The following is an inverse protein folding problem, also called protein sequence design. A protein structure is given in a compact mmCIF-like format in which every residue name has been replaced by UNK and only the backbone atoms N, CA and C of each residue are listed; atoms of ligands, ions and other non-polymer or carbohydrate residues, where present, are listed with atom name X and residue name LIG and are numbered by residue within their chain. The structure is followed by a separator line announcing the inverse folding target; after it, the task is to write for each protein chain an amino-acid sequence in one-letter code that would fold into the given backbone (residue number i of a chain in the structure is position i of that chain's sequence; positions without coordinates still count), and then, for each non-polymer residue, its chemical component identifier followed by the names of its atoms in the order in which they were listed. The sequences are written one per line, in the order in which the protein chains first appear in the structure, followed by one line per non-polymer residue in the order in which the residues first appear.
data_IF_097083770747
#
_entry.id   IF_097083770747
#
_cell.length_a   1.000
_cell.length_b   1.000
_cell.length_c   1.000
_cell.angle_alpha   90.00
_cell.angle_beta   90.00
_cell.angle_gamma   90.00
#
_symmetry.space_group_name_H-M   'P 1'
#
loop_
_entity.id
_entity.type
_entity.pdbx_description
1 polymer ?
#
# COMPACT_ATOMS: atom_id res chain seq x y z
N UNK A 1 -7.80 42.76 -1.36
CA UNK A 1 -6.51 42.35 -0.55
C UNK A 1 -6.31 40.86 -1.25
N UNK A 2 -5.31 40.00 -1.60
CA UNK A 2 -5.29 38.98 -2.05
C UNK A 2 -4.52 38.23 -0.65
N UNK A 3 -5.51 37.31 -0.53
CA UNK A 3 -4.70 36.21 0.89
C UNK A 3 -3.77 35.47 0.85
N UNK A 4 -3.31 35.56 1.01
CA UNK A 4 -1.69 35.15 1.51
C UNK A 4 -1.98 32.70 1.68
N UNK A 5 -1.79 32.61 0.56
CA UNK A 5 -1.65 30.94 0.25
C UNK A 5 -0.32 30.54 0.18
N UNK A 6 -0.27 29.40 0.54
CA UNK A 6 1.24 29.03 0.71
C UNK A 6 1.72 28.25 -0.82
N UNK A 7 0.66 28.48 -1.50
CA UNK A 7 0.96 27.50 -2.71
C UNK A 7 -0.23 27.97 -4.03
N UNK A 8 -0.19 28.70 -5.31
CA UNK A 8 -1.41 28.81 -6.05
C UNK A 8 -2.62 27.40 -5.85
N UNK A 9 -3.97 27.91 -6.48
CA UNK A 9 -4.91 27.01 -6.37
C UNK A 9 -4.49 26.88 -8.05
N UNK A 10 -4.12 25.51 -8.62
CA UNK A 10 -4.47 24.89 -9.92
C UNK A 10 -5.58 24.46 -10.28
N UNK A 11 -5.31 25.44 -11.60
CA UNK A 11 -5.99 25.82 -12.49
C UNK A 11 -5.92 25.20 -13.79
N UNK A 12 -6.90 24.18 -14.43
CA UNK A 12 -6.71 23.21 -15.84
C UNK A 12 -7.93 22.85 -16.69
N UNK A 13 -7.83 22.86 -17.52
CA UNK A 13 -9.22 22.07 -18.69
C UNK A 13 -8.96 20.61 -18.97
N UNK A 14 -7.81 20.03 -18.15
CA UNK A 14 -7.28 18.61 -18.94
C UNK A 14 -7.43 17.83 -17.64
N UNK A 15 -6.66 17.68 -16.46
CA UNK A 15 -6.78 17.07 -14.87
C UNK A 15 -5.98 17.63 -13.92
N UNK A 16 -6.49 17.23 -12.59
CA UNK A 16 -5.53 17.74 -11.64
C UNK A 16 -5.54 16.57 -10.94
N UNK A 17 -4.52 16.25 -10.15
CA UNK A 17 -4.12 15.05 -9.12
C UNK A 17 -3.63 15.70 -7.99
N UNK A 18 -3.95 15.34 -6.72
CA UNK A 18 -2.99 15.82 -5.14
C UNK A 18 -3.23 14.99 -4.45
N UNK A 19 -1.84 14.42 -3.54
CA UNK A 19 -1.63 13.77 -3.07
C UNK A 19 -0.43 14.40 -1.50
N UNK A 20 -0.84 13.10 -0.75
CA UNK A 20 0.46 13.63 0.15
C UNK A 20 1.86 13.91 0.19
N UNK A 21 2.13 12.67 -1.17
CA UNK A 21 3.80 12.62 -2.27
C UNK A 21 3.68 13.54 -3.29
N UNK A 22 5.02 14.56 -3.63
CA UNK A 22 5.01 14.78 -5.01
C UNK A 22 5.03 14.30 -6.19
N UNK A 23 5.91 13.04 -5.76
CA UNK A 23 5.95 11.83 -6.93
C UNK A 23 4.98 11.06 -7.25
N UNK A 24 3.88 10.75 -5.94
CA UNK A 24 3.02 10.08 -6.01
C UNK A 24 1.36 10.93 -7.03
N UNK A 25 1.76 12.06 -6.71
CA UNK A 25 0.90 13.15 -7.75
C UNK A 25 1.43 13.31 -9.20
N UNK A 26 2.49 13.41 -9.13
CA UNK A 26 3.26 12.98 -10.46
C UNK A 26 2.60 11.96 -11.65
N UNK A 27 3.03 10.49 -11.13
CA UNK A 27 2.22 9.90 -11.27
C UNK A 27 1.02 9.71 -11.95
N UNK A 28 0.23 10.20 -11.08
CA UNK A 28 -1.44 10.06 -11.13
C UNK A 28 -1.28 11.29 -12.29
N UNK A 29 -1.02 12.27 -12.53
CA UNK A 29 -0.78 13.31 -13.52
C UNK A 29 -0.26 12.70 -14.73
N UNK A 30 0.74 11.96 -15.09
CA UNK A 30 1.62 11.20 -15.98
C UNK A 30 0.70 10.01 -16.44
N UNK A 31 -0.57 9.46 -15.36
CA UNK A 31 -1.17 8.43 -15.53
C UNK A 31 -2.64 9.04 -16.74
N UNK A 32 -3.23 10.16 -16.36
CA UNK A 32 -4.03 11.04 -16.99
C UNK A 32 -3.19 11.33 -18.72
N UNK A 33 -2.08 11.66 -18.41
CA UNK A 33 -1.72 12.45 -19.82
C UNK A 33 -1.18 10.90 -20.46
N UNK A 34 -1.32 9.59 -19.99
CA UNK A 34 -1.51 8.54 -21.03
C UNK A 34 -2.68 8.04 -21.49
N UNK A 35 -3.76 9.15 -21.34
CA UNK A 35 -5.05 8.77 -21.61
C UNK A 35 -6.44 7.85 -20.70
N UNK A 36 -5.55 7.73 -19.49
CA UNK A 36 -6.28 7.23 -18.08
C UNK A 36 -7.14 8.02 -17.63
N UNK A 37 -8.06 7.72 -16.57
CA UNK A 37 -9.33 8.56 -16.32
C UNK A 37 -8.93 8.53 -15.07
N UNK A 38 -9.69 9.22 -14.02
CA UNK A 38 -9.23 9.69 -12.52
C UNK A 38 -9.25 8.38 -11.79
N UNK A 39 -9.48 7.20 -12.01
CA UNK A 39 -9.70 6.11 -11.25
C UNK A 39 -8.56 5.61 -11.56
N UNK A 40 -8.18 5.03 -13.04
CA UNK A 40 -6.65 4.72 -13.29
C UNK A 40 -5.55 5.65 -12.51
N UNK A 41 -5.37 6.91 -12.52
CA UNK A 41 -4.85 7.91 -12.00
C UNK A 41 -4.53 7.72 -10.40
N UNK A 42 -5.86 7.63 -9.69
CA UNK A 42 -6.00 7.51 -8.29
C UNK A 42 -5.58 5.78 -7.87
N UNK A 43 -5.67 5.07 -8.90
CA UNK A 43 -5.23 3.85 -8.57
C UNK A 43 -3.30 3.55 -8.51
N UNK A 44 -2.65 4.14 -9.24
CA UNK A 44 -1.40 4.19 -10.03
C UNK A 44 -0.62 5.44 -8.77
N UNK A 45 -1.42 6.30 -8.33
CA UNK A 45 -1.18 7.29 -7.46
C UNK A 45 -0.90 6.29 -5.74
N UNK A 46 -1.86 5.92 -5.14
CA UNK A 46 -2.49 5.36 -4.29
C UNK A 46 -1.22 3.66 -3.97
N UNK A 47 -0.95 3.03 -5.16
CA UNK A 47 0.30 2.27 -5.05
C UNK A 47 1.88 2.85 -5.22
N UNK A 48 1.90 3.88 -5.60
CA UNK A 48 3.00 4.74 -5.40
C UNK A 48 3.38 5.03 -4.02
N UNK A 49 2.32 5.85 -3.11
CA UNK A 49 2.45 6.18 -2.17
C UNK A 49 2.48 4.95 -1.13
N UNK A 50 2.45 3.66 -1.32
CA UNK A 50 2.84 2.73 -0.53
C UNK A 50 4.61 2.42 -0.31
N UNK A 51 4.63 3.04 -1.36
CA UNK A 51 6.47 2.65 -1.94
C UNK A 51 7.32 3.78 -1.44
N UNK A 52 6.45 5.51 -1.25
CA UNK A 52 7.35 6.59 -0.76
C UNK A 52 6.90 6.63 0.71
N UNK A 53 6.00 6.33 0.88
CA UNK A 53 4.82 7.10 2.72
C UNK A 53 5.32 5.43 3.36
N UNK A 54 5.84 4.82 3.18
CA UNK A 54 5.80 3.37 3.98
C UNK A 54 5.70 3.28 5.73
N UNK A 55 5.67 4.58 6.25
CA UNK A 55 5.41 4.63 7.38
C UNK A 55 4.15 5.28 8.07
N UNK A 56 3.25 5.64 7.13
CA UNK A 56 1.99 5.94 6.60
C UNK A 56 0.77 4.70 6.37
N UNK A 57 1.42 4.38 4.92
CA UNK A 57 0.52 3.25 3.86
C UNK A 57 1.32 2.47 3.54
N UNK A 58 0.52 0.93 3.01
CA UNK A 58 1.07 0.30 2.58
C UNK A 58 -0.09 -1.35 2.30
N UNK A 59 0.84 -2.37 1.66
CA UNK A 59 -0.47 -3.56 0.48
C UNK A 59 -1.10 -4.21 1.75
N UNK A 60 -0.71 -4.13 3.19
CA UNK A 60 -1.20 -4.64 3.99
C UNK A 60 -2.16 -3.98 4.40
N UNK A 61 -2.31 -2.71 4.30
CA UNK A 61 -3.70 -1.65 5.28
C UNK A 61 -4.56 -1.75 4.11
N UNK A 62 -5.41 -1.33 4.45
CA UNK A 62 -6.99 -0.34 3.97
C UNK A 62 -7.36 0.65 2.93
N UNK A 63 -8.25 0.41 2.31
CA UNK A 63 -8.61 1.81 1.45
C UNK A 63 -9.85 2.43 1.04
N UNK A 64 -10.47 3.12 1.78
CA UNK A 64 -11.72 3.98 1.41
C UNK A 64 -11.62 4.92 0.62
N UNK A 65 -12.81 4.79 -0.48
CA UNK A 65 -12.77 5.77 -1.64
C UNK A 65 -14.16 6.25 -1.65
N UNK A 66 -14.16 7.57 -1.58
CA UNK A 66 -15.62 8.16 -1.90
C UNK A 66 -15.31 8.84 -3.25
N UNK A 67 -16.05 7.98 -4.61
CA UNK A 67 -15.58 8.25 -6.16
C UNK A 67 -17.09 8.39 -6.52
N UNK A 68 -16.82 9.94 -7.46
CA UNK A 68 -18.09 10.35 -8.30
C UNK A 68 -17.75 9.76 -9.75
N UNK A 69 -18.72 8.83 -10.45
CA UNK A 69 -18.32 8.55 -12.12
C UNK A 69 -19.24 9.21 -13.02
N UNK A 70 -19.11 9.91 -13.37
CA UNK A 70 -20.12 10.78 -14.58
C UNK A 70 -20.56 9.87 -15.83
N UNK A 71 -20.14 8.64 -16.14
CA UNK A 71 -20.30 7.50 -16.58
C UNK A 71 -22.15 7.23 -15.39
N UNK A 72 -21.98 6.85 -14.19
CA UNK A 72 -23.08 6.57 -13.48
C UNK A 72 -23.77 7.48 -12.87
N UNK A 73 -23.34 8.78 -13.13
CA UNK A 73 -23.70 10.48 -12.33
C UNK A 73 -24.07 9.98 -11.06
N UNK A 74 -23.06 8.90 -10.53
CA UNK A 74 -23.67 8.30 -9.08
C UNK A 74 -22.44 9.00 -7.73
N UNK A 75 -22.50 8.70 -7.23
CA UNK A 75 -21.64 9.51 -5.75
C UNK A 75 -21.59 8.04 -5.48
N UNK A 76 -20.78 7.64 -4.84
CA UNK A 76 -20.64 6.07 -4.34
C UNK A 76 -19.20 5.55 -3.45
N UNK A 77 -19.23 4.91 -2.30
CA UNK A 77 -18.40 4.55 -1.51
C UNK A 77 -17.74 3.19 -1.62
N UNK A 78 -16.02 2.95 -2.26
CA UNK A 78 -15.67 1.85 -2.04
C UNK A 78 -15.07 1.53 -0.79
N UNK A 79 -15.76 0.43 0.05
CA UNK A 79 -14.74 0.16 1.18
C UNK A 79 -14.30 -1.24 1.38
N UNK A 80 -12.92 -0.45 1.12
CA UNK A 80 -11.72 -1.70 1.52
C UNK A 80 -11.37 -2.00 2.59
N UNK A 81 -12.14 -1.87 3.82
CA UNK A 81 -11.90 -1.64 5.09
C UNK A 81 -11.92 -3.34 5.45
N UNK A 82 -10.63 -3.78 5.81
CA UNK A 82 -10.51 -5.41 6.40
C UNK A 82 -11.35 -5.60 7.79
N UNK A 83 -12.54 -6.86 7.86
CA UNK A 83 -12.39 -7.32 8.66
C UNK A 83 -11.46 -7.50 9.72
N UNK A 84 -11.74 -7.66 11.03
CA UNK A 84 -11.02 -8.97 11.73
C UNK A 84 -11.26 -10.29 11.71
N UNK A 85 -9.96 -10.77 11.39
CA UNK A 85 -10.21 -12.62 11.48
C UNK A 85 -11.02 -13.29 12.11
N UNK A 86 -11.48 -14.43 11.66
CA UNK A 86 -12.56 -15.44 12.29
C UNK A 86 -12.13 -15.56 13.97
N UNK A 87 -10.44 -15.78 14.02
CA UNK A 87 -10.34 -16.24 15.13
C UNK A 87 -9.83 -14.60 16.19
N UNK A 88 -10.07 -13.73 15.79
CA UNK A 88 -9.71 -12.64 16.74
C UNK A 88 -11.32 -12.19 17.61
N UNK A 89 -11.75 -13.23 18.39
CA UNK A 89 -12.92 -12.97 19.28
C UNK A 89 -12.24 -12.33 20.66
N UNK A 90 -13.51 -11.66 21.19
CA UNK A 90 -13.07 -10.95 22.79
C UNK A 90 -12.51 -12.20 23.68
N UNK A 91 -13.15 -13.48 23.48
CA UNK A 91 -12.35 -14.85 24.37
C UNK A 91 -11.38 -15.12 23.93
N UNK A 92 -10.49 -15.02 22.62
CA UNK A 92 -9.26 -15.10 22.25
C UNK A 92 -8.47 -14.20 23.25
N UNK A 93 -8.74 -12.91 22.70
CA UNK A 93 -7.81 -11.65 23.66
C UNK A 93 -7.82 -11.70 24.67
N UNK A 94 -8.83 -12.11 25.09
CA UNK A 94 -8.58 -12.12 27.12
C UNK A 94 -7.93 -13.35 27.54
N UNK A 95 -8.07 -14.02 26.85
CA UNK A 95 -7.21 -15.55 26.61
C UNK A 95 -5.99 -15.66 26.89
N UNK A 96 -5.52 -14.63 26.33
CA UNK A 96 -4.20 -13.77 26.32
C UNK A 96 -3.68 -13.31 27.08
N UNK A 97 -4.89 -13.06 28.20
CA UNK A 97 -4.76 -11.87 29.28
C UNK A 97 -4.51 -10.85 28.66
N UNK A 98 -4.95 -10.26 27.61
CA UNK A 98 -5.62 -8.80 27.61
C UNK A 98 -6.45 -8.08 27.80
N UNK A 99 -6.38 -6.68 28.01
CA UNK A 99 -7.18 -5.69 28.09
C UNK A 99 -7.44 -4.87 27.36
N UNK A 100 -6.47 -4.69 26.15
CA UNK A 100 -6.50 -3.88 25.61
C UNK A 100 -6.26 -4.02 23.78
N UNK A 101 -6.47 -4.09 22.90
CA UNK A 101 -5.67 -4.73 21.58
C UNK A 101 -4.47 -3.80 21.50
N UNK A 102 -3.06 -4.76 21.28
CA UNK A 102 -1.92 -4.04 21.57
C UNK A 102 -2.18 -2.92 20.40
N UNK A 103 -0.92 -2.06 20.25
CA UNK A 103 -0.94 -0.79 18.90
C UNK A 103 -0.07 -1.69 17.89
N UNK A 104 0.50 -2.27 18.01
CA UNK A 104 1.20 -3.30 17.27
C UNK A 104 1.16 -4.74 17.10
N UNK A 105 1.92 -4.96 16.46
CA UNK A 105 2.12 -6.75 16.12
C UNK A 105 1.17 -7.80 15.67
N UNK A 106 0.88 -8.81 15.85
CA UNK A 106 0.02 -9.41 14.85
C UNK A 106 -1.65 -9.12 15.32
N UNK A 107 -1.63 -9.07 16.49
CA UNK A 107 -2.76 -9.37 17.06
C UNK A 107 -3.69 -8.25 16.88
N UNK A 108 -2.91 -7.24 16.39
CA UNK A 108 -3.43 -5.58 16.00
C UNK A 108 -4.10 -5.73 14.77
N UNK A 109 -3.62 -6.86 13.46
CA UNK A 109 -4.28 -6.90 12.39
C UNK A 109 -5.71 -6.84 11.78
N UNK A 110 -5.95 -6.87 10.79
CA UNK A 110 -7.41 -6.91 10.08
C UNK A 110 -7.02 -7.49 8.10
N UNK A 111 -7.62 -8.25 7.90
CA UNK A 111 -7.69 -8.41 6.53
C UNK A 111 -7.62 -7.56 5.81
N UNK A 112 -6.19 -7.54 4.83
CA UNK A 112 -5.66 -6.18 4.18
C UNK A 112 -6.76 -5.68 3.17
N UNK A 113 -7.29 -4.99 3.43
CA UNK A 113 -8.15 -4.01 2.35
C UNK A 113 -7.73 -3.87 1.27
N UNK A 114 -6.88 -3.16 1.04
CA UNK A 114 -6.25 -2.19 0.66
C UNK A 114 -6.18 -2.37 -1.13
N UNK A 115 -5.62 -3.84 -1.48
CA UNK A 115 -5.40 -4.11 -2.32
C UNK A 115 -6.77 -4.30 -3.30
N UNK A 116 -7.61 -5.41 -2.73
CA UNK A 116 -8.59 -5.53 -3.54
C UNK A 116 -9.43 -4.07 -4.00
N UNK A 117 -9.43 -3.53 -2.77
CA UNK A 117 -10.54 -1.84 -2.82
C UNK A 117 -9.49 -0.97 -4.16
N UNK A 118 -8.54 -1.00 -4.39
CA UNK A 118 -7.61 -0.79 -5.62
C UNK A 118 -8.37 -1.41 -7.22
N UNK A 119 -7.87 -2.67 -6.93
CA UNK A 119 -8.25 -3.54 -7.87
C UNK A 119 -9.57 -3.42 -8.40
N UNK A 120 -10.45 -2.97 -7.50
CA UNK A 120 -12.03 -3.38 -7.74
C UNK A 120 -12.70 -1.40 -8.36
N UNK A 121 -11.67 -0.83 -8.22
CA UNK A 121 -11.36 0.94 -8.70
C UNK A 121 -11.19 0.41 -10.03
N UNK A 122 -10.37 0.28 -10.49
CA UNK A 122 -9.75 -0.41 -11.38
C UNK A 122 -10.19 -1.23 -12.67
N UNK A 123 -11.07 -1.81 -11.99
CA UNK A 123 -11.76 -2.74 -12.59
C UNK A 123 -13.22 -2.28 -13.04
N UNK A 124 -13.87 -1.49 -12.33
CA UNK A 124 -15.41 -1.60 -12.28
C UNK A 124 -15.10 0.47 -13.35
N UNK A 125 -14.24 1.00 -13.22
CA UNK A 125 -14.05 2.57 -13.41
C UNK A 125 -13.03 2.93 -14.06
N UNK A 126 -11.63 2.35 -14.12
CA UNK A 126 -10.06 2.38 -14.69
C UNK A 126 -10.57 1.91 -15.88
N UNK A 127 -10.17 2.10 -16.78
CA UNK A 127 -9.15 2.01 -18.16
C UNK A 127 -8.28 1.22 -18.96
N UNK A 128 -7.20 1.37 -18.07
CA UNK A 128 -6.18 0.84 -18.09
C UNK A 128 -5.33 -0.59 -17.74
N UNK A 129 -4.42 -1.05 -17.69
CA UNK A 129 -4.41 -2.70 -17.07
C UNK A 129 -3.28 -2.65 -15.96
N UNK A 130 -3.58 -4.01 -15.22
CA UNK A 130 -3.00 -4.07 -13.81
C UNK A 130 -1.50 -3.82 -13.93
N UNK A 131 -0.66 -3.91 -15.22
CA UNK A 131 0.59 -3.57 -15.93
C UNK A 131 0.80 -1.95 -15.47
N UNK A 132 -0.16 -1.00 -16.33
CA UNK A 132 0.21 0.27 -16.65
C UNK A 132 0.26 1.23 -15.36
N UNK A 133 -0.55 0.87 -14.27
CA UNK A 133 -0.93 1.16 -13.18
C UNK A 133 -0.08 1.05 -11.77
N UNK A 134 0.67 -0.18 -12.14
CA UNK A 134 1.69 -0.76 -11.01
C UNK A 134 3.03 -0.59 -11.32
N UNK A 135 3.04 -0.23 -12.77
CA UNK A 135 4.75 -0.07 -13.53
C UNK A 135 5.46 0.87 -12.75
N UNK A 136 4.60 2.44 -12.28
CA UNK A 136 5.30 3.00 -11.15
C UNK A 136 5.86 3.00 -10.24
N UNK A 137 5.07 2.45 -9.80
CA UNK A 137 5.46 2.14 -7.95
C UNK A 137 6.52 1.06 -7.77
N UNK A 138 6.48 -0.33 -9.10
CA UNK A 138 6.97 -1.08 -9.50
C UNK A 138 8.61 -0.32 -9.85
N UNK A 139 8.64 0.47 -10.38
CA UNK A 139 9.61 1.47 -10.74
C UNK A 139 10.66 2.33 -9.75
N UNK A 140 9.85 2.57 -9.38
CA UNK A 140 10.59 3.51 -7.33
C UNK A 140 10.59 2.46 -6.30
N UNK A 141 10.12 1.31 -6.12
CA UNK A 141 10.41 0.40 -5.53
C UNK A 141 11.90 -0.28 -5.80
N UNK A 142 12.12 -0.60 -6.72
CA UNK A 142 13.59 -1.26 -7.73
C UNK A 142 14.41 -0.26 -8.24
N UNK A 143 14.66 0.89 -8.81
CA UNK A 143 15.87 2.04 -8.67
C UNK A 143 16.00 2.91 -7.60
N UNK A 144 14.21 3.02 -6.78
CA UNK A 144 14.67 3.68 -5.66
C UNK A 144 13.84 4.75 -6.08
N UNK A 145 13.81 6.03 -4.76
CA UNK A 145 13.36 7.14 -4.41
C UNK A 145 14.06 7.61 -3.40
N UNK A 146 14.07 8.95 -3.38
CA UNK A 146 14.89 10.21 -2.34
C UNK A 146 13.85 10.19 -1.03
N UNK A 147 14.20 9.04 -0.07
CA UNK A 147 13.74 8.49 1.26
C UNK A 147 13.15 10.30 1.85
N UNK A 148 12.00 10.18 2.47
CA UNK A 148 11.46 11.29 2.85
C UNK A 148 12.24 11.50 4.44
N UNK A 149 12.63 12.69 5.13
CA UNK A 149 12.99 12.52 6.76
C UNK A 149 12.69 12.07 7.16
N UNK A 150 11.16 12.05 7.46
CA UNK A 150 10.18 11.40 8.11
C UNK A 150 10.71 9.80 8.42
N UNK A 151 10.41 9.12 7.14
CA UNK A 151 10.79 7.99 7.16
C UNK A 151 11.62 7.49 7.58
N UNK A 152 13.09 8.04 7.26
CA UNK A 152 14.37 7.66 8.06
C UNK A 152 14.24 7.91 9.42
N UNK A 153 13.62 9.07 9.85
CA UNK A 153 13.27 9.12 11.79
C UNK A 153 12.37 7.85 12.45
N UNK A 154 11.51 8.04 11.68
CA UNK A 154 10.68 6.77 11.71
C UNK A 154 11.43 5.27 12.13
N UNK A 155 12.35 5.06 11.01
CA UNK A 155 13.25 4.01 10.92
C UNK A 155 14.15 4.18 12.07
N UNK A 156 14.68 5.18 12.62
CA UNK A 156 15.86 5.77 13.66
C UNK A 156 15.63 5.17 14.22
N UNK A 157 13.92 5.54 14.83
CA UNK A 157 13.24 5.40 16.12
C UNK A 157 13.28 3.76 16.37
N UNK A 158 13.13 2.90 15.65
CA UNK A 158 12.63 1.43 15.77
C UNK A 158 14.01 0.28 15.17
N UNK A 159 14.92 1.15 14.61
CA UNK A 159 16.04 0.10 14.46
C UNK A 159 16.79 -0.81 15.51
N UNK A 160 16.75 -0.49 16.56
CA UNK A 160 17.20 -1.76 17.41
C UNK A 160 15.88 -2.71 17.75
N UNK A 161 14.83 -1.94 18.09
CA UNK A 161 13.84 -2.72 17.87
C UNK A 161 13.24 -4.19 16.75
N UNK A 162 13.39 -3.29 15.08
CA UNK A 162 13.56 -4.13 14.34
C UNK A 162 14.62 -5.36 14.45
N UNK A 163 15.68 -4.49 14.94
CA UNK A 163 17.09 -5.67 15.07
C UNK A 163 17.04 -6.83 15.74
N UNK A 164 16.50 -6.66 17.08
CA UNK A 164 16.05 -7.88 17.94
C UNK A 164 14.84 -8.69 17.95
N UNK A 165 13.59 -7.52 18.02
CA UNK A 165 12.67 -8.49 17.89
C UNK A 165 11.57 -8.35 16.60
N UNK A 166 11.77 -8.02 15.10
CA UNK A 166 11.51 -7.98 14.23
C UNK A 166 12.56 -7.91 12.94
N UNK A 167 13.23 -8.87 12.92
CA UNK A 167 14.31 -9.37 11.66
C UNK A 167 13.87 -9.03 10.34
N UNK A 168 13.33 -9.23 10.09
CA UNK A 168 12.52 -9.34 8.46
C UNK A 168 12.46 -7.95 8.40
N UNK A 169 11.74 -7.26 9.14
CA UNK A 169 11.84 -5.96 9.15
C UNK A 169 13.12 -4.88 9.14
N UNK A 170 13.76 -5.05 9.94
CA UNK A 170 15.23 -5.02 10.01
C UNK A 170 15.97 -5.18 8.59
N UNK A 171 16.14 -6.54 7.78
CA UNK A 171 16.71 -6.61 6.65
C UNK A 171 16.21 -6.05 5.56
N UNK A 172 14.65 -5.73 5.49
CA UNK A 172 13.81 -4.39 4.85
C UNK A 172 14.69 -3.23 4.82
N UNK A 173 14.14 -2.60 6.18
CA UNK A 173 14.60 -1.18 6.23
C UNK A 173 16.12 -0.44 6.71
N UNK A 174 16.42 -1.63 7.44
CA UNK A 174 18.02 -1.35 7.60
C UNK A 174 19.11 -1.62 7.10
N UNK A 175 18.79 -1.70 5.45
CA UNK A 175 19.77 -2.38 4.54
C UNK A 175 21.29 -1.96 4.62
N UNK A 176 22.47 -2.98 5.03
CA UNK A 176 23.61 -3.15 5.30
C UNK A 176 23.73 -2.63 6.69
N UNK A 177 23.00 -2.66 7.36
CA UNK A 177 23.24 -2.39 9.22
C UNK A 177 22.77 -0.51 9.13
N UNK A 178 22.57 -0.06 8.19
CA UNK A 178 22.59 1.25 8.43
C UNK A 178 21.20 1.79 8.09
N UNK A 179 20.52 2.81 8.95
CA UNK A 179 19.17 3.12 8.13
C UNK A 179 19.51 4.15 7.73
N UNK A 180 18.59 4.22 6.12
CA UNK A 180 18.52 5.08 5.11
C UNK A 180 18.72 6.70 5.66
N UNK A 181 20.09 7.10 5.02
CA UNK A 181 19.90 9.29 5.06
C UNK A 181 18.79 9.76 4.39
N UNK A 182 18.16 10.83 5.30
CA UNK A 182 16.73 11.81 4.53
C UNK A 182 18.11 11.81 3.38
N UNK A 183 16.75 12.12 2.21
CA UNK A 183 16.81 12.00 0.62
C UNK A 183 17.83 11.38 0.09
N UNK A 184 18.38 10.21 1.00
CA UNK A 184 18.91 9.07 -0.12
C UNK A 184 18.28 8.42 -0.73
N UNK A 185 18.80 7.39 -1.63
CA UNK A 185 18.20 7.05 -2.91
C UNK A 185 17.45 5.43 -1.59
N UNK A 186 16.13 5.39 -2.07
CA UNK A 186 16.38 4.25 -0.74
C UNK A 186 15.18 3.02 -1.64
N UNK A 187 15.39 1.73 -1.93
CA UNK A 187 14.95 0.30 -2.81
C UNK A 187 14.44 -0.61 -1.84
N UNK A 188 13.08 -1.04 -2.28
CA UNK A 188 12.46 -2.51 -2.30
C UNK A 188 12.42 -2.93 -2.80
N UNK A 189 13.51 -3.70 -3.26
CA UNK A 189 13.47 -4.62 -4.42
C UNK A 189 12.20 -6.31 -4.11
N UNK A 190 12.29 -6.41 -2.97
CA UNK A 190 11.16 -7.57 -2.68
C UNK A 190 9.79 -7.29 -2.65
N UNK A 191 9.10 -5.51 -2.88
CA UNK A 191 7.88 -5.09 -3.23
C UNK A 191 8.16 -4.91 -4.75
N UNK A 192 9.22 -4.62 -5.36
CA UNK A 192 9.08 -4.66 -6.74
C UNK A 192 8.99 -6.09 -7.11
N UNK A 193 9.06 -7.19 -6.93
CA UNK A 193 9.68 -8.56 -7.35
C UNK A 193 7.87 -9.13 -7.28
N UNK A 194 7.09 -8.82 -5.76
CA UNK A 194 5.82 -8.83 -5.33
C UNK A 194 5.13 -8.34 -6.83
N UNK A 195 4.68 -7.17 -6.78
CA UNK A 195 3.92 -6.39 -8.00
C UNK A 195 4.29 -6.90 -9.36
N UNK A 196 5.48 -7.29 -9.59
CA UNK A 196 6.18 -8.25 -11.03
C UNK A 196 5.35 -9.44 -11.15
N UNK A 197 5.14 -10.12 -9.98
CA UNK A 197 4.50 -11.41 -10.08
C UNK A 197 3.45 -11.41 -9.83
N UNK A 198 2.81 -10.26 -8.80
CA UNK A 198 1.33 -9.83 -9.25
C UNK A 198 0.68 -9.63 -10.95
N UNK A 199 1.58 -9.09 -11.47
CA UNK A 199 1.47 -8.33 -13.21
C UNK A 199 1.16 -10.15 -14.21
N UNK A 200 2.89 -10.72 -14.33
CA UNK A 200 2.72 -11.71 -14.52
C UNK A 200 1.73 -13.14 -14.53
N UNK A 201 0.93 -12.90 -13.26
CA UNK A 201 -0.24 -14.25 -12.23
C UNK A 201 -1.73 -13.19 -13.76
N UNK A 202 -2.01 -11.64 -13.25
CA UNK A 202 -2.21 -11.06 -14.37
C UNK A 202 -2.84 -11.32 -15.94
N UNK A 203 -1.12 -11.17 -16.03
CA UNK A 203 -1.40 -10.99 -17.90
C UNK A 203 -1.48 -13.12 -18.43
N UNK A 204 -1.40 -13.40 -17.25
CA UNK A 204 -1.40 -15.05 -18.12
C UNK A 204 -3.01 -14.74 -18.48
N UNK A 205 -4.25 -14.07 -18.00
CA UNK A 205 -5.14 -14.69 -18.62
C UNK A 205 -5.66 -13.27 -19.45
N UNK A 206 -6.83 -13.27 -20.48
CA UNK A 206 -7.11 -12.37 -21.35
C UNK A 206 -8.23 -11.65 -21.11
N UNK A 207 -7.69 -10.64 -21.54
CA UNK A 207 -9.03 -9.41 -20.90
C UNK A 207 -8.80 -8.75 -19.83
N UNK A 208 -9.03 -7.05 -19.86
CA UNK A 208 -8.65 -6.40 -18.78
C UNK A 208 -9.28 -6.81 -17.57
N UNK A 209 -10.63 -6.77 -17.39
CA UNK A 209 -11.21 -7.55 -15.85
C UNK A 209 -10.20 -8.87 -15.61
N UNK A 210 -10.65 -9.84 -16.21
CA UNK A 210 -9.95 -10.92 -16.30
C UNK A 210 -8.58 -11.40 -15.58
N UNK A 211 -7.43 -9.97 -16.01
CA UNK A 211 -6.31 -9.80 -15.68
C UNK A 211 -6.40 -9.20 -14.48
N UNK A 212 -7.50 -8.50 -14.02
CA UNK A 212 -7.61 -7.71 -13.34
C UNK A 212 -8.52 -8.79 -11.85
N UNK A 213 -9.04 -9.64 -11.97
CA UNK A 213 -9.23 -10.61 -11.42
C UNK A 213 -8.59 -11.78 -10.41
N UNK A 214 -7.70 -12.02 -11.74
CA UNK A 214 -6.17 -12.83 -11.68
C UNK A 214 -5.22 -12.27 -10.86
N UNK A 215 -5.27 -10.63 -11.01
CA UNK A 215 -4.18 -9.83 -10.03
C UNK A 215 -5.15 -10.18 -8.37
N UNK A 216 -6.22 -10.15 -7.85
CA UNK A 216 -7.05 -10.25 -6.93
C UNK A 216 -6.92 -11.86 -6.49
N UNK A 217 -7.10 -12.50 -7.13
CA UNK A 217 -6.51 -14.00 -6.63
C UNK A 217 -4.95 -14.05 -6.21
N UNK A 218 -4.45 -13.59 -7.50
CA UNK A 218 -2.91 -13.92 -6.83
C UNK A 218 -2.71 -13.00 -5.40
N UNK A 219 -3.21 -12.12 -4.77
CA UNK A 219 -2.75 -11.49 -3.65
C UNK A 219 -3.74 -11.99 -2.82
N UNK A 220 -5.11 -12.70 -3.07
CA UNK A 220 -5.65 -13.26 -2.05
C UNK A 220 -5.91 -14.72 -1.51
N UNK A 221 -5.91 -15.10 -2.68
CA UNK A 221 -5.66 -16.54 -3.24
C UNK A 221 -5.15 -17.53 -3.66
N UNK A 222 -3.68 -16.73 -3.41
CA UNK A 222 -2.04 -17.07 -4.53
C UNK A 222 -0.95 -16.64 -3.51
N UNK A 223 -0.31 -16.59 -4.30
CA UNK A 223 1.38 -16.94 -3.71
C UNK A 223 1.52 -15.50 -2.50
N UNK A 224 0.81 -14.52 -2.26
CA UNK A 224 1.21 -13.95 -1.70
C UNK A 224 0.08 -13.68 -0.09
N UNK A 225 -0.79 -14.63 -0.52
CA UNK A 225 -1.28 -14.71 0.93
C UNK A 225 -1.00 -16.40 1.19
N UNK A 226 -0.17 -16.64 0.47
CA UNK A 226 0.09 -18.45 0.78
C UNK A 226 1.39 -18.31 1.49
N UNK A 227 2.01 -16.71 1.60
CA UNK A 227 3.68 -16.50 2.41
C UNK A 227 3.17 -15.73 3.46
N UNK A 228 1.96 -14.96 3.13
CA UNK A 228 1.39 -14.31 4.98
C UNK A 228 1.46 -15.45 5.72
N UNK A 229 0.25 -16.85 5.14
CA UNK A 229 -0.33 -17.85 6.17
C UNK A 229 1.09 -18.73 6.83
N UNK A 230 2.40 -18.64 5.59
CA UNK A 230 3.11 -19.60 5.96
C UNK A 230 4.13 -18.89 7.34
N UNK A 231 4.42 -17.28 6.69
CA UNK A 231 5.05 -16.34 8.07
C UNK A 231 4.49 -17.27 9.20
N UNK A 232 2.51 -16.40 9.29
CA UNK A 232 2.09 -16.91 10.60
C UNK A 232 2.15 -18.14 10.91
N UNK A 233 2.33 -19.14 10.82
CA UNK A 233 2.83 -20.38 11.04
C UNK A 233 3.83 -20.26 12.45
N UNK A 234 4.59 -19.42 12.00
CA UNK A 234 5.51 -19.48 13.11
C UNK A 234 5.86 -18.21 13.82
N UNK A 235 5.45 -17.08 13.45
CA UNK A 235 6.02 -16.18 13.68
C UNK A 235 5.34 -15.64 15.25
N UNK A 236 6.25 -15.38 16.12
CA UNK A 236 5.84 -15.17 17.19
C UNK A 236 6.57 -13.68 17.75
N UNK A 237 5.71 -13.06 17.60
CA UNK A 237 6.55 -11.07 17.58
C UNK A 237 6.14 -10.96 18.82
N UNK A 238 7.40 -9.38 18.96
CA UNK A 238 7.19 -8.81 20.11
C UNK A 238 5.62 -8.15 19.43
N UNK A 239 5.50 -7.35 21.01
CA UNK A 239 4.00 -6.17 21.01
C UNK A 239 4.47 -5.35 21.92
N UNK A 240 3.26 -4.60 21.83
CA UNK A 240 2.86 -3.20 22.75
C UNK A 240 2.32 -4.10 24.09
N UNK A 241 2.08 -5.25 24.43
CA UNK A 241 1.76 -5.65 25.59
C UNK A 241 2.97 -5.87 26.52
N UNK A 242 4.16 -6.22 25.77
CA UNK A 242 5.00 -6.78 26.20
C UNK A 242 5.26 -8.07 26.12
N UNK A 243 4.66 -9.14 25.28
CA UNK A 243 4.89 -10.27 25.44
C UNK A 243 4.72 -10.69 23.36
N UNK A 244 5.78 -11.47 23.62
CA UNK A 244 5.39 -12.11 21.91
C UNK A 244 4.00 -12.86 21.68
N UNK A 245 3.30 -12.73 20.45
CA UNK A 245 2.18 -13.22 20.48
C UNK A 245 2.67 -13.72 18.39
#
# INVERSE_FOLDING_TARGET
MTTFTTRPEILGTFGVVTSTHWIASAVGMSILEKGGNAFDAAVATGFTLQILEPHLVGPGGDMPAIIYSKKKDKVEVICAQGPASAGATIEHYTSEGLKLIPGDGLLSTVIPGSFDGWMLMLRDYGRLSVRDVLEPAIYYAENGHPMLPRVSATITGLAEFFEKEWPTSYETWVPGGSVPEPHSNFRNPVLAETWKRIISEAEAKQGREAQIEAARNAFYRGFVAEKIANYLKTAEVMDASGRRH
#
